data_IF_143045526021
#
_entry.id   IF_143045526021
#
_cell.length_a   1.000
_cell.length_b   1.000
_cell.length_c   1.000
_cell.angle_alpha   90.00
_cell.angle_beta   90.00
_cell.angle_gamma   90.00
#
_symmetry.space_group_name_H-M   'P 1'
#
loop_
_entity.id
_entity.type
_entity.pdbx_description
1 polymer ?
#
# COMPACT_ATOMS: atom_id res chain seq x y z
N UNK A 1 16.55 14.41 4.97
CA UNK A 1 16.09 15.61 5.84
C UNK A 1 17.39 16.88 6.24
N UNK A 2 16.91 17.97 6.29
CA UNK A 2 18.21 19.01 6.56
C UNK A 2 17.91 19.10 8.36
N UNK A 3 18.75 19.01 8.83
CA UNK A 3 18.79 19.46 10.10
C UNK A 3 18.46 20.34 11.00
N UNK A 4 17.48 21.41 10.03
CA UNK A 4 16.55 22.16 10.21
C UNK A 4 14.99 21.92 10.95
N UNK A 5 14.82 20.61 10.34
CA UNK A 5 13.18 20.22 10.27
C UNK A 5 13.35 18.97 11.41
N UNK A 6 12.28 18.59 12.26
CA UNK A 6 11.78 17.38 13.08
C UNK A 6 11.63 16.51 12.62
N UNK A 7 11.22 16.60 11.39
CA UNK A 7 10.91 15.41 10.85
C UNK A 7 10.29 15.61 9.21
N UNK A 8 10.30 14.60 8.25
CA UNK A 8 10.19 14.64 7.41
C UNK A 8 9.28 15.33 6.88
N UNK A 9 7.94 14.72 7.24
CA UNK A 9 6.42 15.37 7.26
C UNK A 9 6.79 17.15 7.09
N UNK A 10 7.37 17.60 8.37
CA UNK A 10 7.32 19.18 8.57
C UNK A 10 8.31 19.45 7.20
N UNK A 11 9.38 19.24 7.02
CA UNK A 11 10.28 19.50 5.85
C UNK A 11 9.34 19.61 4.07
N UNK A 12 8.94 18.67 4.21
CA UNK A 12 8.28 18.18 2.84
C UNK A 12 6.67 19.37 2.60
N UNK A 13 5.81 19.10 4.08
CA UNK A 13 4.81 20.57 4.56
C UNK A 13 5.55 21.91 4.02
N UNK A 14 6.77 22.44 4.94
CA UNK A 14 7.24 23.67 4.00
C UNK A 14 7.52 24.35 2.73
N UNK A 15 7.99 23.15 1.77
CA UNK A 15 8.05 22.70 0.30
C UNK A 15 6.75 23.85 -0.15
N UNK A 16 5.69 23.22 0.51
CA UNK A 16 4.27 23.75 -0.05
C UNK A 16 3.69 25.46 0.31
N UNK A 17 4.40 25.78 1.19
CA UNK A 17 3.89 27.00 2.26
C UNK A 17 4.60 28.06 1.25
N UNK A 18 5.74 28.34 0.81
CA UNK A 18 7.00 29.20 0.46
C UNK A 18 6.49 29.03 -1.65
N UNK A 19 5.59 28.67 -2.13
CA UNK A 19 5.22 28.52 -3.07
C UNK A 19 4.23 29.74 -3.37
N UNK A 20 3.60 30.10 -2.70
CA UNK A 20 2.17 30.69 -2.50
C UNK A 20 1.93 31.77 -2.89
N UNK A 21 2.62 32.46 -3.94
CA UNK A 21 2.66 33.62 -4.50
C UNK A 21 2.37 33.98 -6.00
N UNK A 22 0.93 33.35 -5.94
CA UNK A 22 0.22 33.72 -7.67
C UNK A 22 -0.99 33.07 -7.34
N UNK A 23 -2.20 34.43 -7.36
CA UNK A 23 -3.64 34.18 -7.25
C UNK A 23 -3.86 33.50 -8.72
N UNK A 24 -3.93 32.47 -9.17
CA UNK A 24 -5.04 32.28 -10.40
C UNK A 24 -5.56 30.43 -9.88
N UNK A 25 -6.57 30.71 -10.64
CA UNK A 25 -7.68 29.71 -9.91
C UNK A 25 -7.68 28.23 -10.18
N UNK A 26 -6.48 27.78 -9.24
CA UNK A 26 -6.01 25.97 -9.35
C UNK A 26 -6.36 25.71 -7.63
N UNK A 27 -6.44 24.20 -7.87
CA UNK A 27 -6.77 23.66 -6.64
C UNK A 27 -5.59 23.76 -5.37
N UNK A 28 -5.86 24.27 -4.31
CA UNK A 28 -4.66 24.69 -3.54
C UNK A 28 -3.72 23.30 -3.00
N UNK A 29 -2.64 23.31 -3.66
CA UNK A 29 -1.86 22.54 -3.07
C UNK A 29 -1.87 21.84 -1.82
N UNK A 30 -1.60 20.84 -2.18
CA UNK A 30 -1.84 19.90 -0.29
C UNK A 30 -1.12 18.84 -0.74
N UNK A 31 -0.22 18.49 0.91
CA UNK A 31 0.18 17.49 1.18
C UNK A 31 -0.52 15.90 1.30
N UNK A 32 -0.20 15.22 0.74
CA UNK A 32 -1.41 14.11 0.95
C UNK A 32 -0.85 12.85 1.90
N UNK A 33 0.60 12.73 1.52
CA UNK A 33 1.13 11.84 2.46
C UNK A 33 2.48 11.94 2.68
N UNK A 34 2.82 11.20 3.35
CA UNK A 34 4.41 11.44 3.82
C UNK A 34 4.44 9.88 3.73
N UNK A 35 6.03 9.64 3.09
CA UNK A 35 6.40 8.16 3.19
C UNK A 35 7.77 8.39 3.96
N UNK A 36 7.90 7.14 5.02
CA UNK A 36 9.21 7.46 5.56
C UNK A 36 9.99 5.95 5.82
N UNK A 37 9.40 5.16 4.91
CA UNK A 37 9.82 3.74 5.36
C UNK A 37 10.50 3.18 4.35
N UNK A 38 9.37 2.80 3.23
CA UNK A 38 10.33 2.07 1.83
C UNK A 38 10.90 3.59 0.92
N UNK A 39 10.52 4.47 1.12
CA UNK A 39 11.17 5.23 0.31
C UNK A 39 10.92 7.06 1.14
N UNK A 40 11.73 7.60 0.99
CA UNK A 40 11.72 8.97 1.34
C UNK A 40 11.01 10.01 -0.02
N UNK A 41 10.30 10.22 0.15
CA UNK A 41 9.14 10.99 -0.48
C UNK A 41 7.89 11.54 -0.14
N UNK A 42 6.79 12.14 -0.59
CA UNK A 42 5.42 12.54 -0.25
C UNK A 42 4.84 12.28 -1.92
N UNK A 43 3.08 12.12 -1.46
CA UNK A 43 2.16 12.40 -2.68
C UNK A 43 1.71 13.41 -1.90
N UNK A 44 1.27 14.54 -3.52
CA UNK A 44 0.76 15.61 -3.30
C UNK A 44 0.01 16.24 -4.27
N UNK A 45 -1.52 16.98 -4.34
CA UNK A 45 -1.84 17.34 -5.50
C UNK A 45 -1.02 19.08 -5.29
N UNK A 46 -0.85 19.03 -6.96
CA UNK A 46 -0.27 20.00 -7.21
C UNK A 46 -0.62 20.77 -8.75
N UNK A 47 0.11 22.27 -9.18
CA UNK A 47 -0.46 21.93 -10.36
C UNK A 47 1.39 22.42 -10.58
N UNK A 48 0.75 22.35 -12.20
CA UNK A 48 2.23 22.79 -13.07
C UNK A 48 3.45 23.26 -12.63
N UNK A 49 2.67 24.43 -12.76
CA UNK A 49 3.97 25.37 -11.89
C UNK A 49 4.64 25.23 -10.64
N UNK A 50 3.84 24.84 -9.50
CA UNK A 50 4.65 24.42 -8.37
C UNK A 50 5.27 22.92 -8.68
N UNK A 51 5.01 22.55 -9.84
CA UNK A 51 5.82 20.84 -9.31
C UNK A 51 7.28 21.57 -10.50
N UNK A 52 7.39 22.23 -11.23
CA UNK A 52 8.24 22.82 -12.13
C UNK A 52 9.21 23.92 -11.21
N UNK A 53 8.35 24.48 -9.59
CA UNK A 53 9.45 25.07 -8.77
C UNK A 53 9.87 23.97 -8.07
N UNK A 54 9.56 22.86 -7.55
CA UNK A 54 10.18 21.61 -7.27
C UNK A 54 10.76 21.11 -7.59
N UNK A 55 11.09 20.79 -9.16
CA UNK A 55 12.16 20.18 -9.90
C UNK A 55 13.30 20.98 -9.69
N UNK A 56 13.29 22.09 -9.31
CA UNK A 56 14.32 22.58 -9.26
C UNK A 56 14.96 23.29 -7.80
N UNK A 57 14.30 22.06 -7.02
CA UNK A 57 15.20 22.08 -5.36
C UNK A 57 16.33 21.13 -5.85
N UNK A 58 17.27 21.39 -5.09
CA UNK A 58 18.51 20.55 -4.81
C UNK A 58 18.35 19.17 -3.89
N UNK A 59 17.30 18.32 -4.09
CA UNK A 59 16.97 17.39 -3.23
C UNK A 59 15.71 16.56 -4.30
N UNK A 60 15.21 17.18 -4.93
CA UNK A 60 14.61 16.18 -5.97
C UNK A 60 15.44 15.28 -6.71
N UNK A 61 14.41 14.66 -6.90
CA UNK A 61 15.27 13.48 -7.52
C UNK A 61 14.10 13.02 -8.96
N UNK A 62 13.12 12.53 -8.82
CA UNK A 62 11.88 12.34 -9.72
C UNK A 62 10.36 12.40 -9.33
N UNK A 63 9.82 12.74 -10.17
CA UNK A 63 8.43 12.65 -9.78
C UNK A 63 7.70 11.49 -10.82
N UNK A 64 6.53 11.03 -9.88
CA UNK A 64 5.56 10.01 -11.12
C UNK A 64 3.95 10.39 -10.83
N UNK A 65 3.31 10.67 -12.23
CA UNK A 65 1.95 11.10 -11.82
C UNK A 65 0.90 10.16 -11.54
N UNK A 66 0.29 10.37 -10.46
CA UNK A 66 -0.48 9.41 -9.78
C UNK A 66 -1.44 8.99 -11.09
N UNK A 67 -1.87 8.06 -11.02
CA UNK A 67 -3.10 7.77 -12.31
C UNK A 67 -3.62 6.53 -12.15
N UNK A 68 -5.17 6.59 -11.54
CA UNK A 68 -5.83 4.90 -11.56
C UNK A 68 -5.66 4.15 -12.44
N UNK A 69 -5.31 3.08 -11.59
CA UNK A 69 -5.41 1.58 -12.51
C UNK A 69 -6.24 0.62 -12.41
N UNK A 70 -6.47 0.10 -13.39
CA UNK A 70 -8.23 -1.21 -13.18
C UNK A 70 -7.67 -2.24 -12.54
N UNK A 71 -8.66 -2.91 -11.76
CA UNK A 71 -8.03 -3.87 -11.17
C UNK A 71 -7.94 -5.39 -12.55
N UNK A 72 -7.26 -5.77 -12.60
CA UNK A 72 -6.99 -7.62 -13.12
C UNK A 72 -7.88 -8.03 -12.92
N UNK A 73 -8.48 -9.18 -13.77
CA UNK A 73 -9.06 -10.44 -12.44
C UNK A 73 -8.80 -11.45 -13.66
N UNK A 74 -8.21 -12.25 -13.12
CA UNK A 74 -7.86 -13.42 -14.08
C UNK A 74 -8.45 -15.25 -12.92
N UNK A 75 -8.90 -16.18 -13.98
CA UNK A 75 -8.86 -17.47 -13.33
C UNK A 75 -8.01 -18.44 -13.47
N UNK A 76 -7.04 -18.32 -13.08
CA UNK A 76 -5.77 -18.96 -13.04
C UNK A 76 -5.05 -20.48 -12.81
N UNK A 77 -6.04 -21.14 -12.14
CA UNK A 77 -5.42 -22.33 -11.72
C UNK A 77 -5.80 -23.19 -12.58
N UNK A 78 -6.75 -23.74 -13.29
CA UNK A 78 -6.68 -24.65 -14.78
C UNK A 78 -5.60 -24.27 -15.51
N UNK A 79 -5.89 -23.07 -15.98
CA UNK A 79 -5.12 -22.26 -17.12
C UNK A 79 -3.79 -22.30 -16.84
N UNK A 80 -3.38 -22.44 -15.77
CA UNK A 80 -1.38 -23.06 -15.41
C UNK A 80 -1.38 -24.51 -15.11
N UNK A 81 -2.53 -25.63 -15.17
CA UNK A 81 -2.46 -26.87 -15.03
C UNK A 81 -2.15 -27.33 -13.90
N UNK A 82 -2.64 -26.51 -12.50
CA UNK A 82 -2.75 -26.95 -11.37
C UNK A 82 -3.26 -27.81 -10.56
N UNK A 83 -3.04 -28.74 -9.59
CA UNK A 83 -3.24 -29.87 -9.25
C UNK A 83 -3.55 -30.41 -7.90
N UNK A 84 -4.59 -30.95 -7.61
CA UNK A 84 -4.66 -31.15 -5.82
C UNK A 84 -3.35 -32.49 -5.89
N UNK A 85 -3.25 -33.39 -6.86
CA UNK A 85 -2.86 -34.62 -6.74
C UNK A 85 -1.29 -34.69 -7.00
N UNK A 86 -0.59 -33.83 -7.88
CA UNK A 86 0.29 -33.75 -8.46
C UNK A 86 0.73 -32.50 -8.91
N UNK A 87 2.33 -32.27 -8.59
CA UNK A 87 2.50 -30.89 -9.12
C UNK A 87 2.81 -29.78 -8.50
N UNK A 88 2.93 -28.75 -8.33
CA UNK A 88 3.45 -27.69 -8.18
C UNK A 88 2.71 -27.71 -6.63
N UNK A 89 1.56 -27.33 -6.26
CA UNK A 89 1.08 -27.66 -5.09
C UNK A 89 1.24 -28.87 -4.04
N UNK A 90 1.42 -29.89 -4.24
CA UNK A 90 2.17 -30.96 -3.67
C UNK A 90 3.25 -30.68 -3.28
N UNK A 91 4.23 -30.23 -4.44
CA UNK A 91 5.49 -30.37 -4.34
C UNK A 91 5.85 -28.81 -3.58
N UNK A 92 5.11 -27.92 -3.37
CA UNK A 92 4.70 -27.22 -2.43
C UNK A 92 4.41 -26.94 -0.80
N UNK A 93 3.95 -28.32 -0.55
CA UNK A 93 3.24 -28.30 0.35
C UNK A 93 1.92 -27.58 0.21
N UNK A 94 1.23 -27.09 -0.73
CA UNK A 94 -0.06 -26.02 -0.29
C UNK A 94 0.40 -24.89 0.02
N UNK A 95 1.87 -24.46 -0.36
CA UNK A 95 2.08 -22.99 0.39
C UNK A 95 2.08 -22.87 2.04
N UNK A 96 2.57 -23.96 2.51
CA UNK A 96 2.28 -24.45 3.46
C UNK A 96 3.36 -22.98 4.34
N UNK A 97 3.24 -22.67 5.64
CA UNK A 97 4.22 -21.53 6.00
C UNK A 97 4.60 -20.23 5.16
N UNK A 98 3.83 -20.27 4.18
CA UNK A 98 3.85 -18.80 3.43
C UNK A 98 3.10 -17.92 3.34
N UNK A 99 3.48 -16.48 3.49
CA UNK A 99 2.68 -15.33 4.17
C UNK A 99 2.16 -14.69 2.76
N UNK A 100 1.00 -14.17 1.76
CA UNK A 100 1.45 -13.60 0.65
C UNK A 100 0.57 -12.00 0.76
N UNK A 101 1.07 -11.05 1.31
CA UNK A 101 0.26 -10.01 0.90
C UNK A 101 -0.03 -9.63 -0.27
N UNK A 102 -1.68 -8.87 -0.21
CA UNK A 102 -2.06 -8.88 -1.50
C UNK A 102 -2.96 -7.33 -1.52
N UNK A 103 -2.52 -6.25 -2.52
CA UNK A 103 -2.87 -5.04 -2.53
C UNK A 103 -4.10 -5.09 -3.59
N UNK A 104 -5.44 -4.73 -2.97
CA UNK A 104 -6.52 -5.09 -3.57
C UNK A 104 -7.52 -3.98 -2.90
N UNK A 105 -8.64 -3.72 -3.72
CA UNK A 105 -9.59 -2.55 -2.97
C UNK A 105 -10.61 -3.23 -1.67
N UNK A 106 -10.05 -4.51 -1.41
CA UNK A 106 -10.56 -5.35 0.28
C UNK A 106 -10.83 -6.36 0.15
N UNK A 107 -11.29 -6.82 1.15
CA UNK A 107 -11.76 -8.45 1.12
C UNK A 107 -13.26 -8.38 1.88
N UNK A 108 -13.82 -9.79 1.74
CA UNK A 108 -14.82 -9.79 2.44
C UNK A 108 -14.46 -10.95 3.46
N UNK A 109 -14.35 -11.03 4.90
CA UNK A 109 -13.91 -11.74 5.60
C UNK A 109 -14.94 -12.62 6.27
N UNK A 110 -15.88 -12.40 5.83
CA UNK A 110 -16.96 -14.11 6.19
C UNK A 110 -16.83 -14.88 5.10
N UNK A 111 -16.05 -14.53 4.01
CA UNK A 111 -16.55 -15.79 3.19
C UNK A 111 -16.00 -17.06 2.95
N UNK A 112 -16.04 -17.69 2.56
CA UNK A 112 -15.90 -19.21 2.57
C UNK A 112 -14.75 -19.53 2.65
N UNK A 113 -13.78 -18.68 1.34
CA UNK A 113 -12.73 -18.67 1.44
C UNK A 113 -11.73 -18.41 2.08
N UNK A 114 -11.81 -17.62 3.33
CA UNK A 114 -11.27 -17.41 4.11
C UNK A 114 -11.53 -18.39 5.52
N UNK A 115 -12.19 -19.26 5.76
CA UNK A 115 -12.35 -20.33 6.94
C UNK A 115 -10.96 -20.95 6.57
N UNK A 116 -11.06 -20.90 8.15
CA UNK A 116 -9.16 -21.79 8.75
C UNK A 116 -9.52 -23.17 9.54
N UNK A 117 -10.79 -24.57 9.43
CA UNK A 117 -10.46 -25.41 9.98
C UNK A 117 -9.42 -25.81 9.76
N UNK A 118 -8.75 -25.96 8.75
CA UNK A 118 -7.40 -26.52 8.02
C UNK A 118 -6.77 -26.50 8.32
N UNK A 119 -6.58 -24.75 8.78
CA UNK A 119 -5.44 -24.49 8.75
C UNK A 119 -4.36 -24.15 9.90
N UNK A 120 -3.08 -24.51 10.04
CA UNK A 120 -2.53 -24.74 11.26
C UNK A 120 -2.26 -23.05 11.44
N UNK A 121 -2.18 -22.94 13.46
CA UNK A 121 -1.68 -22.00 13.47
C UNK A 121 -0.48 -20.37 13.09
N UNK A 122 -1.04 -19.68 13.00
CA UNK A 122 -0.48 -18.03 12.49
C UNK A 122 0.97 -18.25 12.63
N UNK A 123 1.95 -18.30 11.48
CA UNK A 123 3.29 -18.06 11.68
C UNK A 123 3.59 -17.50 12.82
N UNK A 124 4.55 -17.61 13.90
CA UNK A 124 5.38 -16.91 14.65
C UNK A 124 5.90 -15.36 14.10
N UNK A 125 6.97 -15.65 12.85
CA UNK A 125 7.13 -14.66 12.18
C UNK A 125 6.46 -13.07 11.85
N UNK A 126 4.95 -13.83 12.01
CA UNK A 126 4.40 -12.88 11.37
C UNK A 126 4.13 -11.91 12.44
N UNK A 127 4.09 -10.52 11.97
CA UNK A 127 3.78 -9.37 12.82
C UNK A 127 3.10 -8.17 12.27
N UNK A 128 2.33 -8.71 11.37
CA UNK A 128 0.94 -7.45 11.34
C UNK A 128 0.04 -7.46 12.18
N UNK A 129 -0.97 -6.38 11.89
CA UNK A 129 -1.71 -6.66 12.71
C UNK A 129 -3.15 -6.74 11.97
N UNK A 130 -4.78 -6.71 12.77
CA UNK A 130 -5.31 -6.73 12.04
C UNK A 130 -6.64 -5.55 13.01
N UNK A 131 -6.43 -4.44 11.67
CA UNK A 131 -6.48 -3.01 12.21
C UNK A 131 -8.16 -3.00 12.11
N UNK A 132 -8.54 -2.19 13.21
CA UNK A 132 -9.54 -1.73 13.56
C UNK A 132 -10.16 -0.74 12.22
N UNK A 133 -11.24 -0.76 11.58
CA UNK A 133 -11.54 0.13 10.60
C UNK A 133 -13.40 0.07 10.16
N UNK A 134 -13.73 0.84 9.12
CA UNK A 134 -14.99 0.93 9.36
C UNK A 134 -15.75 -0.35 9.00
N UNK A 135 -16.84 -0.75 9.91
CA UNK A 135 -17.26 -2.32 9.67
C UNK A 135 -16.42 -3.34 9.72
N UNK A 136 -14.98 -3.41 9.91
CA UNK A 136 -14.15 -4.17 10.12
C UNK A 136 -13.40 -4.07 11.53
N UNK A 137 -13.48 -5.28 12.30
CA UNK A 137 -13.16 -5.49 13.85
C UNK A 137 -11.49 -6.19 13.74
N UNK A 138 -11.03 -6.33 15.01
CA UNK A 138 -9.98 -7.70 15.00
C UNK A 138 -10.28 -8.61 15.15
N UNK A 139 -11.21 -9.49 15.21
CA UNK A 139 -11.78 -10.57 15.98
C UNK A 139 -12.18 -10.81 14.14
N UNK A 140 -12.23 -10.18 13.07
CA UNK A 140 -12.50 -10.75 11.89
C UNK A 140 -11.08 -11.20 11.08
N UNK A 141 -9.77 -11.20 11.49
CA UNK A 141 -8.50 -11.98 11.18
C UNK A 141 -9.01 -13.19 11.76
N UNK A 142 -8.49 -14.06 11.49
CA UNK A 142 -7.85 -16.02 11.90
C UNK A 142 -6.98 -16.57 11.25
N UNK A 143 -6.56 -17.81 11.21
CA UNK A 143 -5.67 -18.67 10.88
C UNK A 143 -5.51 -18.26 9.19
N UNK A 144 -6.43 -18.11 8.38
CA UNK A 144 -6.15 -17.99 7.14
C UNK A 144 -5.83 -16.12 6.64
N UNK A 145 -6.70 -15.36 6.87
CA UNK A 145 -6.97 -13.86 7.24
C UNK A 145 -6.13 -13.40 8.46
N UNK A 146 -4.74 -13.39 8.18
CA UNK A 146 -3.82 -13.50 9.23
C UNK A 146 -3.96 -11.49 10.02
N UNK A 147 -4.11 -11.06 8.66
CA UNK A 147 -4.20 -9.28 8.54
C UNK A 147 -4.79 -8.86 7.69
N UNK A 148 -5.22 -7.60 8.20
CA UNK A 148 -5.50 -6.62 6.77
C UNK A 148 -6.34 -5.30 7.92
#
# INVERSE_FOLDING_TARGET
MPKAFSSHHIWYASVFSTTSGGSQSGSTPSLLYTYSNAIHGFSARLSLDKLRAIQKLPRFVSFTRDVPTAVDTTRTPEFLGLNFASGAWPDSNYGKDMIIGLFNTGNWPESDTFMDDSMAGVPQRWKGECEVGTNFNSFMCNKKLIGA
#
